data_IF_353881205096
#
_entry.id   IF_353881205096
#
_cell.length_a   1.000
_cell.length_b   1.000
_cell.length_c   1.000
_cell.angle_alpha   90.00
_cell.angle_beta   90.00
_cell.angle_gamma   90.00
#
_symmetry.space_group_name_H-M   'P 1'
#
loop_
_entity.id
_entity.type
_entity.pdbx_description
1 polymer ?
#
# COMPACT_ATOMS: atom_id res chain seq x y z
N UNK A 1 99.52 -51.43 9.58
CA UNK A 1 99.36 -51.34 8.16
C UNK A 1 98.22 -49.63 7.95
N UNK A 2 98.76 -48.97 7.27
CA UNK A 2 98.18 -47.59 6.52
C UNK A 2 97.60 -48.79 5.65
N UNK A 3 96.08 -47.48 4.51
CA UNK A 3 96.11 -46.68 4.74
C UNK A 3 94.31 -46.40 4.77
N UNK A 4 93.13 -45.03 4.80
CA UNK A 4 93.36 -44.21 3.51
C UNK A 4 92.55 -43.26 3.91
N UNK A 5 92.73 -41.73 3.11
CA UNK A 5 92.13 -40.74 3.64
C UNK A 5 90.17 -40.23 3.35
N UNK A 6 89.70 -39.59 3.34
CA UNK A 6 89.16 -38.12 2.27
C UNK A 6 88.78 -37.53 3.21
N UNK A 7 89.13 -36.36 3.45
CA UNK A 7 88.25 -34.88 3.83
C UNK A 7 88.12 -34.23 2.68
N UNK A 8 86.93 -32.95 2.35
CA UNK A 8 86.64 -32.88 3.65
C UNK A 8 84.69 -31.92 3.76
N UNK A 9 84.62 -30.79 3.99
CA UNK A 9 83.17 -30.21 4.57
C UNK A 9 82.06 -30.76 4.77
N UNK A 10 80.70 -29.75 5.03
CA UNK A 10 81.31 -28.67 5.61
C UNK A 10 80.24 -28.11 6.87
N UNK A 11 80.56 -27.61 8.24
CA UNK A 11 79.46 -27.03 8.95
C UNK A 11 77.76 -27.02 9.02
N UNK A 12 77.45 -26.66 10.13
CA UNK A 12 77.19 -26.03 11.20
C UNK A 12 76.14 -26.17 12.15
N UNK A 13 75.65 -26.70 13.21
CA UNK A 13 74.86 -26.35 14.13
C UNK A 13 74.55 -26.73 15.79
N UNK A 14 74.85 -25.32 16.50
CA UNK A 14 74.61 -25.20 17.29
C UNK A 14 73.57 -24.46 18.23
N UNK A 15 72.59 -25.14 18.98
CA UNK A 15 71.40 -24.33 19.76
C UNK A 15 71.87 -24.98 20.89
N UNK A 16 71.67 -23.52 21.72
CA UNK A 16 71.61 -23.49 23.23
C UNK A 16 70.41 -22.56 23.19
N UNK A 17 69.19 -23.38 24.40
CA UNK A 17 68.10 -22.94 24.92
C UNK A 17 68.26 -21.76 25.54
N UNK A 18 67.65 -20.26 25.93
CA UNK A 18 67.32 -19.76 26.33
C UNK A 18 66.74 -18.42 26.32
N UNK A 19 65.09 -18.46 27.14
CA UNK A 19 64.18 -17.43 27.38
C UNK A 19 63.78 -16.58 26.06
N UNK A 20 61.90 -16.68 25.43
CA UNK A 20 62.09 -15.72 25.19
C UNK A 20 60.67 -15.13 25.81
N UNK A 21 61.13 -14.12 26.78
CA UNK A 21 60.37 -13.17 27.36
C UNK A 21 60.00 -12.10 25.90
N UNK A 22 59.26 -12.20 25.35
CA UNK A 22 58.36 -11.30 24.46
C UNK A 22 58.62 -9.98 24.96
N UNK A 23 59.30 -9.14 25.21
CA UNK A 23 58.80 -7.21 25.19
C UNK A 23 57.74 -6.66 24.78
N UNK A 24 56.71 -7.20 25.72
CA UNK A 24 55.31 -5.94 24.93
C UNK A 24 55.89 -4.87 24.40
N UNK A 25 56.63 -4.14 23.13
CA UNK A 25 56.46 -2.95 22.83
C UNK A 25 55.17 -2.65 23.29
N UNK A 26 54.76 -1.57 23.62
CA UNK A 26 53.81 -0.58 23.73
C UNK A 26 54.45 0.50 22.60
N UNK A 27 53.19 0.29 21.77
CA UNK A 27 53.36 1.44 20.60
C UNK A 27 53.89 2.79 21.23
N UNK A 28 54.47 3.45 20.69
CA UNK A 28 55.12 4.86 20.76
C UNK A 28 54.12 5.92 21.18
N UNK A 29 53.98 6.14 22.61
CA UNK A 29 53.25 6.61 23.77
C UNK A 29 53.62 8.18 23.18
N UNK A 30 54.29 8.96 22.29
CA UNK A 30 54.32 10.16 22.16
C UNK A 30 53.05 10.41 20.82
N UNK A 31 52.22 10.96 21.07
CA UNK A 31 51.60 11.02 20.14
C UNK A 31 52.33 12.25 19.31
N UNK A 32 52.30 12.52 17.50
CA UNK A 32 52.62 12.97 16.58
C UNK A 32 52.56 14.45 16.57
N UNK A 33 53.96 15.15 17.00
CA UNK A 33 54.07 16.85 16.83
C UNK A 33 53.12 17.15 16.24
N UNK A 34 52.03 18.13 16.57
CA UNK A 34 51.38 18.75 15.96
C UNK A 34 50.12 18.94 16.67
N UNK A 35 49.16 19.83 16.06
CA UNK A 35 47.56 19.33 16.84
C UNK A 35 47.29 18.37 16.29
N UNK A 36 46.33 17.51 16.93
CA UNK A 36 45.92 16.38 16.07
C UNK A 36 44.11 16.93 15.32
N UNK A 37 44.46 16.29 13.66
CA UNK A 37 43.93 16.61 13.13
C UNK A 37 42.50 15.99 13.44
N UNK A 38 40.75 16.81 13.31
CA UNK A 38 40.13 15.59 13.37
C UNK A 38 40.16 14.32 12.58
N UNK A 39 40.23 13.32 13.02
CA UNK A 39 40.16 11.54 12.37
C UNK A 39 38.72 11.55 12.39
N UNK A 40 37.53 12.33 12.60
CA UNK A 40 36.11 11.89 12.17
C UNK A 40 35.97 12.30 11.02
N UNK A 41 35.13 12.10 9.78
CA UNK A 41 34.53 12.61 8.96
C UNK A 41 33.19 13.71 9.59
N UNK A 42 33.12 14.62 9.26
CA UNK A 42 31.95 15.54 9.42
C UNK A 42 30.54 14.98 8.34
N UNK A 43 29.66 15.09 9.14
CA UNK A 43 28.18 14.94 8.74
C UNK A 43 28.19 14.89 7.71
N UNK A 44 28.57 16.28 6.52
CA UNK A 44 28.46 16.90 5.36
C UNK A 44 29.63 15.91 4.44
N UNK A 45 30.80 15.08 5.00
CA UNK A 45 31.86 14.49 4.48
C UNK A 45 31.40 13.08 4.47
N UNK A 46 30.14 12.61 5.38
CA UNK A 46 29.43 11.23 5.85
C UNK A 46 28.12 11.24 4.88
N UNK A 47 27.30 11.92 4.37
CA UNK A 47 26.25 11.89 3.61
C UNK A 47 25.90 13.84 3.03
N UNK A 48 26.42 14.08 1.93
CA UNK A 48 26.30 14.97 1.44
C UNK A 48 24.73 15.27 1.11
N UNK A 49 24.40 15.81 1.69
CA UNK A 49 22.85 16.31 1.37
C UNK A 49 22.73 17.76 2.00
N UNK A 50 21.44 18.43 0.87
CA UNK A 50 21.69 19.89 0.94
C UNK A 50 20.16 20.06 1.88
N UNK A 51 20.51 21.22 2.76
CA UNK A 51 19.32 21.65 3.63
C UNK A 51 18.57 22.51 2.84
N UNK A 52 17.28 22.11 2.77
CA UNK A 52 16.22 23.26 2.05
C UNK A 52 16.16 24.35 2.14
N UNK A 53 16.80 25.03 3.78
CA UNK A 53 17.06 26.34 3.31
C UNK A 53 18.01 27.22 2.55
N UNK A 54 18.94 26.22 1.80
CA UNK A 54 20.02 26.44 1.04
C UNK A 54 19.11 26.42 -0.67
N UNK A 55 18.15 25.84 -1.02
CA UNK A 55 17.49 26.31 -2.12
C UNK A 55 16.62 27.30 -2.32
N UNK A 56 17.13 27.41 -3.57
CA UNK A 56 16.25 29.15 -3.74
C UNK A 56 14.85 29.04 -4.42
N UNK A 57 13.88 30.39 -3.57
CA UNK A 57 12.38 30.23 -4.11
C UNK A 57 12.31 31.25 -4.94
N UNK A 58 11.11 31.57 -5.40
CA UNK A 58 10.57 32.23 -6.43
C UNK A 58 9.25 32.44 -6.34
N UNK A 59 8.30 33.69 -7.48
CA UNK A 59 7.58 34.12 -7.03
C UNK A 59 6.04 32.74 -7.07
N UNK A 60 6.55 32.01 -7.20
CA UNK A 60 5.41 30.86 -7.23
C UNK A 60 5.58 29.84 -6.38
N UNK A 61 6.87 29.78 -5.76
CA UNK A 61 7.16 28.73 -4.97
C UNK A 61 8.19 29.05 -3.65
N UNK A 62 8.30 28.42 -2.59
CA UNK A 62 9.01 28.71 -1.69
C UNK A 62 10.39 27.68 -1.93
N UNK A 63 10.82 26.77 -2.54
CA UNK A 63 12.01 26.29 -3.23
C UNK A 63 11.85 25.67 -4.06
N UNK A 64 12.70 25.67 -5.29
CA UNK A 64 12.77 25.13 -6.66
C UNK A 64 14.41 24.05 -6.32
N UNK A 65 14.24 22.97 -6.69
CA UNK A 65 14.94 21.83 -6.81
C UNK A 65 15.48 21.32 -8.60
N UNK A 66 16.17 22.02 -9.16
CA UNK A 66 17.06 21.69 -10.47
C UNK A 66 17.80 20.42 -10.37
N UNK A 67 18.54 20.26 -9.97
CA UNK A 67 19.68 19.38 -9.87
C UNK A 67 19.21 18.51 -9.17
N UNK A 68 19.55 17.19 -9.36
CA UNK A 68 19.40 15.71 -8.58
C UNK A 68 20.20 15.87 -7.25
N UNK A 69 19.81 14.93 -6.25
CA UNK A 69 20.60 14.94 -5.00
C UNK A 69 19.41 14.88 -3.80
N UNK A 70 20.11 14.76 -2.62
CA UNK A 70 19.34 14.84 -1.32
C UNK A 70 18.96 16.06 -0.39
N UNK A 71 17.79 16.04 -0.61
CA UNK A 71 17.47 17.32 0.16
C UNK A 71 16.47 16.98 1.56
N UNK A 72 16.75 18.03 2.50
CA UNK A 72 16.21 17.82 3.87
C UNK A 72 16.19 18.86 4.79
N UNK A 73 15.30 18.64 5.05
CA UNK A 73 14.30 20.15 6.87
C UNK A 73 15.24 20.01 7.46
N UNK A 74 15.87 21.58 7.71
CA UNK A 74 16.84 21.47 9.50
C UNK A 74 15.40 21.79 10.25
N UNK A 75 13.80 22.49 10.11
CA UNK A 75 12.96 22.95 10.63
C UNK A 75 11.97 22.96 10.20
N UNK A 76 10.41 22.97 10.89
CA UNK A 76 9.53 23.61 9.97
C UNK A 76 9.64 24.70 9.20
N UNK A 77 9.05 24.49 7.88
CA UNK A 77 8.65 25.87 6.87
C UNK A 77 7.25 25.78 7.09
N UNK A 78 7.10 27.45 6.98
CA UNK A 78 5.46 27.86 7.10
C UNK A 78 5.81 28.89 5.72
N UNK A 79 4.94 28.27 4.78
CA UNK A 79 4.75 29.54 3.23
C UNK A 79 3.76 30.03 3.50
N UNK A 80 4.07 30.99 3.59
CA UNK A 80 2.85 32.57 3.91
C UNK A 80 2.03 33.11 3.07
N UNK A 81 2.94 32.71 1.67
CA UNK A 81 2.00 32.96 0.55
C UNK A 81 1.44 32.10 -0.45
N UNK A 82 -0.28 31.94 -0.78
CA UNK A 82 -0.41 31.60 -1.68
C UNK A 82 0.22 30.50 -2.81
N UNK A 83 1.37 29.94 -2.65
CA UNK A 83 2.26 29.54 -3.81
C UNK A 83 2.65 27.73 -3.18
N UNK A 84 3.44 27.60 -4.05
CA UNK A 84 3.35 25.67 -3.80
C UNK A 84 4.87 26.19 -2.72
N UNK A 85 4.92 24.68 -1.68
CA UNK A 85 6.13 25.07 -1.12
C UNK A 85 7.30 24.20 -1.55
N UNK A 86 7.80 23.41 -1.91
CA UNK A 86 8.70 22.65 -3.17
C UNK A 86 8.49 22.56 -4.18
N UNK A 87 9.09 22.67 -5.25
CA UNK A 87 8.85 22.24 -6.70
C UNK A 87 10.23 21.52 -6.94
N UNK A 88 10.08 20.17 -7.63
CA UNK A 88 11.04 19.41 -7.84
C UNK A 88 11.18 19.55 -9.75
N UNK A 89 11.91 19.94 -10.04
CA UNK A 89 12.17 19.84 -11.62
C UNK A 89 13.47 19.00 -11.94
N UNK A 90 13.74 17.70 -11.35
CA UNK A 90 14.93 17.39 -11.53
C UNK A 90 14.15 15.70 -11.46
N UNK A 91 15.63 14.84 -11.81
CA UNK A 91 15.12 13.37 -11.73
C UNK A 91 16.08 12.95 -10.30
N UNK A 92 16.09 12.20 -9.75
CA UNK A 92 16.55 11.31 -8.65
C UNK A 92 16.77 11.59 -7.76
N UNK A 93 15.88 12.81 -7.10
CA UNK A 93 15.47 13.55 -5.85
C UNK A 93 15.21 12.75 -4.65
N UNK A 94 15.66 13.42 -3.80
CA UNK A 94 15.37 12.62 -2.54
C UNK A 94 14.97 14.02 -1.59
N UNK A 95 13.59 14.09 -0.85
CA UNK A 95 13.54 14.77 0.00
C UNK A 95 12.38 14.34 1.06
N UNK A 96 13.54 14.50 2.28
CA UNK A 96 13.38 14.17 3.70
C UNK A 96 13.01 15.35 4.45
N UNK A 97 11.62 15.50 4.82
CA UNK A 97 11.32 16.75 6.00
C UNK A 97 11.66 15.71 6.95
N UNK A 98 12.65 15.17 7.75
CA UNK A 98 13.39 14.72 8.68
C UNK A 98 12.25 15.29 9.63
N UNK A 99 11.26 14.72 10.16
CA UNK A 99 10.12 14.43 11.55
C UNK A 99 9.36 16.26 11.71
N UNK A 100 10.11 17.01 10.31
CA UNK A 100 9.42 18.64 10.74
C UNK A 100 8.05 19.14 9.29
N UNK A 101 7.32 19.74 9.59
CA UNK A 101 6.00 20.08 9.07
C UNK A 101 6.24 21.07 8.15
N UNK A 102 5.51 20.56 6.70
CA UNK A 102 5.56 21.71 5.74
C UNK A 102 4.25 22.43 5.98
N UNK A 103 4.17 23.92 5.78
CA UNK A 103 2.95 24.03 6.44
C UNK A 103 2.39 24.65 5.57
N UNK A 104 1.10 24.99 4.61
CA UNK A 104 0.50 26.20 3.83
C UNK A 104 -0.61 26.61 4.51
N UNK A 105 -1.24 28.08 3.97
CA UNK A 105 -2.32 28.54 4.58
C UNK A 105 -3.69 28.61 3.98
N UNK A 106 -3.80 27.37 3.22
CA UNK A 106 -4.72 26.96 2.60
C UNK A 106 -4.93 27.73 0.64
N UNK A 107 -5.57 26.18 -0.31
CA UNK A 107 -5.47 27.49 -0.95
C UNK A 107 -5.51 26.14 -2.42
N UNK A 108 -5.05 26.16 -3.40
CA UNK A 108 -4.87 25.56 -4.81
C UNK A 108 -3.57 24.90 -4.93
N UNK A 109 -2.90 25.24 -4.04
CA UNK A 109 -0.85 24.94 -4.50
C UNK A 109 -0.81 24.17 -3.64
N UNK A 110 0.11 23.63 -4.11
CA UNK A 110 0.70 22.29 -3.74
C UNK A 110 1.81 22.16 -2.54
N UNK A 111 1.77 21.20 -1.40
CA UNK A 111 3.04 21.21 -0.54
C UNK A 111 4.43 20.93 -1.50
N UNK A 112 4.21 19.89 -1.98
CA UNK A 112 5.13 18.89 -2.95
C UNK A 112 4.82 19.11 -3.98
N UNK A 113 5.20 19.38 -5.38
CA UNK A 113 4.96 19.67 -6.62
C UNK A 113 6.22 18.85 -7.54
N UNK A 114 6.08 18.05 -8.21
CA UNK A 114 7.10 17.56 -8.76
C UNK A 114 5.75 18.08 -10.56
N UNK A 115 7.43 18.37 -11.13
CA UNK A 115 7.15 18.85 -12.46
C UNK A 115 6.95 17.25 -13.48
N UNK A 116 5.94 17.59 -14.40
CA UNK A 116 5.59 16.21 -15.48
C UNK A 116 7.36 15.81 -15.54
N UNK A 117 7.11 14.51 -16.12
CA UNK A 117 8.02 13.71 -17.37
C UNK A 117 9.71 13.63 -15.81
N UNK A 118 9.56 13.75 -14.71
CA UNK A 118 10.03 13.40 -13.58
C UNK A 118 10.66 11.73 -13.14
N UNK A 119 11.53 11.27 -12.64
CA UNK A 119 11.77 9.88 -12.32
C UNK A 119 11.78 9.84 -11.59
N UNK A 120 12.01 8.89 -10.15
CA UNK A 120 12.95 8.46 -8.75
C UNK A 120 12.89 9.28 -7.96
N UNK A 121 11.56 9.82 -7.66
CA UNK A 121 11.78 10.92 -6.70
C UNK A 121 11.16 10.00 -5.48
N UNK A 122 11.88 10.58 -3.78
CA UNK A 122 11.72 9.79 -2.96
C UNK A 122 11.14 11.37 -1.88
N UNK A 123 10.00 11.16 -1.20
CA UNK A 123 9.46 12.18 -0.08
C UNK A 123 9.31 11.37 0.91
N UNK A 124 10.08 12.13 2.15
CA UNK A 124 9.89 11.30 2.95
C UNK A 124 9.98 11.74 4.84
N UNK A 125 9.09 10.72 5.45
CA UNK A 125 9.36 11.10 7.19
C UNK A 125 8.80 12.71 7.69
N UNK A 126 7.86 13.43 7.91
CA UNK A 126 7.18 14.27 8.18
C UNK A 126 6.12 14.38 7.83
N UNK A 127 5.36 15.62 8.00
CA UNK A 127 4.09 16.20 7.88
C UNK A 127 4.18 17.18 6.69
N UNK A 128 3.06 17.41 6.25
CA UNK A 128 2.70 18.37 5.12
C UNK A 128 0.87 18.77 5.65
N UNK A 129 0.66 19.64 5.56
CA UNK A 129 -0.84 20.49 5.77
C UNK A 129 -1.19 21.90 5.17
N UNK A 130 -2.38 22.28 5.01
CA UNK A 130 -2.89 23.20 4.94
C UNK A 130 -2.30 24.02 3.45
N UNK A 131 -2.22 23.00 2.37
CA UNK A 131 -2.26 22.92 1.03
C UNK A 131 -3.48 22.42 -0.15
N UNK A 132 -3.25 23.59 -1.02
CA UNK A 132 -3.91 22.39 -2.01
C UNK A 132 -3.65 21.17 -2.03
N UNK A 133 -2.59 20.81 -2.53
CA UNK A 133 -2.32 19.04 -2.37
C UNK A 133 -1.19 18.99 -1.71
N UNK A 134 -1.07 17.58 -0.85
CA UNK A 134 0.01 17.39 -0.12
C UNK A 134 1.54 16.69 -0.70
N UNK A 135 1.17 16.22 -1.63
CA UNK A 135 1.76 15.74 -2.56
C UNK A 135 1.45 15.82 -4.20
N UNK A 136 1.46 16.78 -5.32
CA UNK A 136 1.12 16.48 -6.41
C UNK A 136 2.57 15.89 -7.41
N UNK A 137 2.02 14.74 -8.05
CA UNK A 137 3.11 14.32 -9.21
C UNK A 137 2.57 13.80 -10.27
N UNK A 138 1.96 14.52 -10.79
CA UNK A 138 1.88 14.10 -12.06
C UNK A 138 1.92 13.76 -13.45
N UNK A 139 2.25 12.65 -14.16
CA UNK A 139 3.12 12.23 -15.18
C UNK A 139 4.09 12.04 -14.82
N UNK A 140 4.61 12.19 -13.50
CA UNK A 140 6.05 11.60 -12.49
C UNK A 140 6.35 9.91 -12.37
N UNK A 141 6.90 9.49 -12.83
CA UNK A 141 7.37 7.97 -13.05
C UNK A 141 7.95 7.55 -11.71
N UNK A 142 7.97 6.54 -11.35
CA UNK A 142 8.62 5.79 -9.78
C UNK A 142 8.41 6.95 -8.42
N UNK A 143 7.63 7.45 -8.21
CA UNK A 143 7.65 8.51 -7.16
C UNK A 143 7.59 7.44 -5.96
N UNK A 144 8.21 8.15 -4.95
CA UNK A 144 7.93 7.00 -3.65
C UNK A 144 7.71 7.73 -2.43
N UNK A 145 6.54 7.75 -1.90
CA UNK A 145 5.89 8.32 -0.77
C UNK A 145 5.99 7.77 0.42
N UNK A 146 7.22 8.02 1.42
CA UNK A 146 6.94 7.02 2.82
C UNK A 146 7.02 7.96 4.14
N UNK A 147 6.31 7.57 5.06
CA UNK A 147 5.91 7.81 6.30
C UNK A 147 5.63 9.62 6.38
N UNK A 148 5.13 9.61 5.86
CA UNK A 148 4.06 10.88 5.68
C UNK A 148 2.94 11.06 6.41
N UNK A 149 2.19 11.88 7.31
CA UNK A 149 1.46 12.64 7.45
C UNK A 149 0.74 14.05 6.39
N UNK A 150 -0.17 13.40 6.05
CA UNK A 150 -0.78 14.44 4.87
C UNK A 150 -2.15 15.15 5.64
N UNK A 151 -2.42 16.06 6.11
CA UNK A 151 -3.88 16.81 6.78
C UNK A 151 -4.38 18.07 6.44
N UNK A 152 -5.57 18.08 6.29
CA UNK A 152 -6.22 19.33 6.14
C UNK A 152 -5.80 19.92 5.20
N UNK A 153 -5.85 19.00 4.00
CA UNK A 153 -5.35 19.80 2.44
C UNK A 153 -6.99 20.14 1.78
N UNK A 154 -6.95 21.08 0.52
CA UNK A 154 -8.04 21.58 -0.02
C UNK A 154 -8.60 20.62 -0.77
N UNK A 155 -7.30 19.67 -1.73
CA UNK A 155 -7.72 18.55 -2.48
C UNK A 155 -7.09 17.34 -1.82
N UNK A 156 -6.11 16.87 -2.87
CA UNK A 156 -5.84 15.43 -2.97
C UNK A 156 -4.65 15.26 -1.24
N UNK A 157 -4.13 14.21 -0.50
CA UNK A 157 -3.39 13.65 0.36
C UNK A 157 -2.20 14.09 -0.36
N UNK A 158 -2.06 12.54 -0.95
CA UNK A 158 -0.97 12.13 -2.42
C UNK A 158 -1.06 12.10 -3.30
N UNK A 159 -1.41 12.58 -4.50
CA UNK A 159 -1.22 12.39 -5.74
C UNK A 159 0.04 12.18 -7.05
N UNK A 160 -0.10 11.09 -6.74
CA UNK A 160 1.24 10.19 -7.55
C UNK A 160 0.48 9.21 -8.50
N UNK A 161 0.95 10.22 -9.63
CA UNK A 161 0.05 9.78 -10.81
C UNK A 161 0.80 9.17 -12.10
N UNK A 162 1.65 9.03 -11.85
CA UNK A 162 2.45 8.43 -12.56
C UNK A 162 3.11 6.86 -12.49
N UNK A 163 3.45 6.10 -13.44
CA UNK A 163 3.51 4.65 -13.17
C UNK A 163 4.88 4.25 -12.60
N UNK A 164 4.83 3.06 -11.71
CA UNK A 164 5.24 2.55 -10.81
C UNK A 164 5.56 3.46 -9.76
N UNK A 165 4.71 4.69 -8.77
CA UNK A 165 4.65 4.99 -7.89
C UNK A 165 4.28 4.10 -6.97
N UNK A 166 4.83 4.73 -5.60
CA UNK A 166 4.85 3.84 -4.12
C UNK A 166 4.12 4.71 -2.88
N UNK A 167 3.14 4.32 -2.44
CA UNK A 167 2.87 4.90 -1.07
C UNK A 167 3.07 3.89 -0.08
N UNK A 168 3.88 4.14 1.17
CA UNK A 168 4.50 3.68 2.11
C UNK A 168 4.36 3.80 3.63
N UNK A 169 3.23 3.48 4.44
CA UNK A 169 3.15 3.82 6.22
C UNK A 169 3.05 5.39 5.60
N UNK A 170 1.94 6.06 5.14
CA UNK A 170 1.35 7.35 4.57
C UNK A 170 0.06 7.09 5.14
N UNK A 171 -0.08 8.72 5.94
CA UNK A 171 -1.87 8.77 6.54
C UNK A 171 -1.99 10.26 5.64
N UNK A 172 -2.75 9.68 5.31
CA UNK A 172 -3.89 10.89 4.31
C UNK A 172 -5.20 11.19 5.15
N UNK A 173 -5.58 12.92 5.90
CA UNK A 173 -6.67 12.65 6.48
C UNK A 173 -7.15 13.89 6.26
N UNK A 174 -8.62 14.07 6.52
CA UNK A 174 -9.64 15.54 6.50
C UNK A 174 -9.22 16.05 4.92
N UNK A 175 -8.90 15.81 3.69
CA UNK A 175 -8.55 16.32 2.64
C UNK A 175 -10.00 16.54 2.01
N UNK A 176 -9.70 17.68 1.22
CA UNK A 176 -11.62 17.87 0.42
C UNK A 176 -11.03 16.91 -0.72
N UNK A 177 -10.46 16.37 -1.33
CA UNK A 177 -10.29 15.45 -2.29
C UNK A 177 -10.10 14.05 -1.99
N UNK A 178 -9.67 13.54 -3.10
CA UNK A 178 -9.14 11.76 -2.87
C UNK A 178 -7.61 12.27 -1.67
N UNK A 179 -8.07 10.77 -0.77
CA UNK A 179 -6.75 11.08 0.26
C UNK A 179 -5.53 10.44 -0.58
N UNK A 180 -5.51 9.38 -1.18
CA UNK A 180 -4.08 8.70 -1.45
C UNK A 180 -4.28 8.12 -2.97
N UNK A 181 -3.37 8.16 -4.04
CA UNK A 181 -3.61 7.92 -5.44
C UNK A 181 -2.42 7.74 -6.05
N UNK A 182 -2.54 6.26 -6.53
CA UNK A 182 -1.05 5.78 -7.56
C UNK A 182 -1.75 5.67 -8.49
N UNK A 183 -1.12 5.45 -9.51
CA UNK A 183 -1.71 5.61 -11.23
C UNK A 183 -1.13 3.52 -11.47
N UNK A 184 -1.29 3.37 -12.81
CA UNK A 184 -0.34 1.90 -12.93
C UNK A 184 0.68 1.65 -12.74
N UNK A 185 0.03 0.42 -11.97
CA UNK A 185 1.39 -0.55 -11.84
C UNK A 185 1.95 0.10 -10.38
N UNK A 186 1.28 0.52 -9.38
CA UNK A 186 1.42 0.94 -8.12
C UNK A 186 1.37 0.29 -6.93
N UNK A 187 1.95 0.82 -5.75
CA UNK A 187 1.52 0.23 -4.51
C UNK A 187 1.09 0.80 -3.90
N UNK A 188 0.00 0.66 -2.55
CA UNK A 188 -0.31 1.10 -1.73
C UNK A 188 -0.29 -0.07 -0.39
N UNK A 189 1.13 0.43 0.77
CA UNK A 189 0.92 -0.42 1.52
C UNK A 189 1.36 0.41 2.70
N UNK A 190 0.42 -0.43 3.96
CA UNK A 190 0.70 -0.25 5.87
C UNK A 190 -0.19 1.36 5.44
N UNK A 191 -0.80 2.22 4.71
CA UNK A 191 -1.35 3.54 4.75
C UNK A 191 -2.70 3.16 4.72
N UNK A 192 -2.86 4.66 5.54
CA UNK A 192 -4.40 5.06 5.98
C UNK A 192 -5.02 6.41 5.23
N UNK A 193 -5.84 5.94 4.70
CA UNK A 193 -7.29 7.31 4.19
C UNK A 193 -8.26 7.15 5.04
N UNK A 194 -8.43 8.83 5.66
CA UNK A 194 -9.60 8.68 6.62
C UNK A 194 -10.46 9.82 6.41
N UNK A 195 -11.23 9.97 6.87
CA UNK A 195 -12.14 11.24 6.45
C UNK A 195 -11.80 12.20 5.35
N UNK A 196 -11.70 11.86 4.46
CA UNK A 196 -11.77 12.68 2.52
C UNK A 196 -12.72 12.53 2.52
N UNK A 197 -13.10 13.51 1.53
CA UNK A 197 -14.31 13.99 1.06
C UNK A 197 -14.74 13.19 0.07
N UNK A 198 -13.37 12.47 -0.73
CA UNK A 198 -13.79 11.89 -2.01
C UNK A 198 -13.60 10.98 -1.78
N UNK A 199 -12.81 9.44 -3.00
CA UNK A 199 -12.48 7.92 -2.72
C UNK A 199 -11.53 7.88 -1.49
N UNK A 200 -11.47 7.47 -0.87
CA UNK A 200 -10.14 7.03 -0.03
C UNK A 200 -9.00 6.77 -0.43
N UNK A 201 -8.68 5.60 -1.14
CA UNK A 201 -7.75 5.51 -1.91
C UNK A 201 -8.08 5.05 -3.48
N UNK A 202 -7.18 5.63 -4.24
CA UNK A 202 -7.59 5.41 -5.62
C UNK A 202 -6.37 4.57 -6.04
N UNK A 203 -6.29 3.35 -6.94
CA UNK A 203 -5.58 2.50 -7.81
C UNK A 203 -5.83 2.54 -9.12
N UNK A 204 -4.65 2.55 -9.97
CA UNK A 204 -4.44 2.26 -11.37
C UNK A 204 -4.38 0.55 -11.59
N UNK A 205 -4.52 0.84 -13.14
CA UNK A 205 -4.72 -0.81 -13.21
C UNK A 205 -2.77 -1.30 -13.16
N UNK A 206 -3.33 -2.66 -12.75
CA UNK A 206 -2.06 -3.57 -12.70
C UNK A 206 -1.42 -3.26 -11.26
N UNK A 207 -2.38 -2.67 -10.38
CA UNK A 207 -1.62 -2.04 -8.85
C UNK A 207 -2.35 -3.09 -7.92
N UNK A 208 -1.19 -2.90 -6.72
CA UNK A 208 -1.49 -3.35 -5.41
C UNK A 208 -1.68 -2.41 -4.39
N UNK A 209 -2.66 -3.37 -3.32
CA UNK A 209 -2.83 -2.35 -2.40
C UNK A 209 -2.22 -3.51 -1.27
N UNK A 210 -1.80 -3.08 0.07
CA UNK A 210 -1.59 -4.27 1.12
C UNK A 210 -2.00 -3.53 2.21
N UNK A 211 -2.08 -4.29 3.30
CA UNK A 211 -2.28 -3.98 4.57
C UNK A 211 -3.11 -2.38 4.99
N UNK A 212 -3.89 -1.94 4.39
CA UNK A 212 -4.23 -0.44 4.54
C UNK A 212 -5.56 -0.43 4.46
N UNK A 213 -5.85 0.81 5.16
CA UNK A 213 -7.43 1.24 5.84
C UNK A 213 -7.74 2.19 5.11
N UNK A 214 -8.98 2.37 4.94
CA UNK A 214 -9.92 3.22 4.25
C UNK A 214 -11.01 3.25 4.85
N UNK A 215 -10.92 4.72 5.61
CA UNK A 215 -11.84 5.31 6.56
C UNK A 215 -12.69 6.12 6.88
N UNK A 216 -14.05 6.35 6.75
CA UNK A 216 -14.77 7.73 6.96
C UNK A 216 -15.22 8.42 5.52
N UNK A 217 -14.53 8.08 4.44
CA UNK A 217 -14.33 8.73 3.49
C UNK A 217 -15.76 8.87 3.11
N UNK A 218 -16.06 10.37 2.24
CA UNK A 218 -17.36 10.86 1.65
C UNK A 218 -17.58 9.99 0.12
N UNK A 219 -16.42 9.23 -0.16
CA UNK A 219 -16.97 8.57 -1.06
C UNK A 219 -16.70 6.68 -1.37
N UNK A 220 -16.10 6.14 -2.38
CA UNK A 220 -15.95 5.00 -2.19
C UNK A 220 -14.78 5.09 -1.40
N UNK A 221 -14.78 3.70 -0.48
CA UNK A 221 -13.05 3.39 0.51
C UNK A 221 -11.76 3.09 -0.45
N UNK A 222 -11.72 2.23 -1.52
CA UNK A 222 -10.45 1.83 -2.60
C UNK A 222 -11.68 1.47 -3.70
N UNK A 223 -10.71 2.30 -4.49
CA UNK A 223 -11.09 2.69 -6.00
C UNK A 223 -10.27 1.66 -6.90
N UNK A 224 -10.66 1.08 -7.88
CA UNK A 224 -10.01 0.81 -9.01
C UNK A 224 -10.89 0.48 -10.27
N UNK A 225 -10.14 1.41 -11.72
CA UNK A 225 -10.99 0.59 -12.51
C UNK A 225 -10.54 0.27 -13.55
N UNK A 226 -9.56 -0.33 -13.66
CA UNK A 226 -8.65 -1.56 -13.76
C UNK A 226 -8.24 -2.78 -13.09
N UNK A 227 -8.35 -3.60 -13.85
CA UNK A 227 -7.39 -5.02 -13.36
C UNK A 227 -6.66 -4.11 -11.99
N UNK A 228 -6.88 -4.86 -10.57
CA UNK A 228 -5.71 -4.54 -9.32
C UNK A 228 -6.52 -5.88 -8.48
N UNK A 229 -5.50 -5.73 -7.41
CA UNK A 229 -5.21 -6.30 -6.14
C UNK A 229 -5.41 -5.94 -4.69
N UNK A 230 -6.36 -6.36 -4.24
CA UNK A 230 -6.56 -5.66 -2.55
C UNK A 230 -6.33 -7.10 -1.54
N UNK A 231 -5.22 -6.65 -0.76
CA UNK A 231 -4.81 -7.87 -0.18
C UNK A 231 -5.07 -7.56 1.68
N UNK A 232 -5.77 -7.79 2.55
CA UNK A 232 -5.71 -7.05 3.80
C UNK A 232 -6.15 -5.84 4.24
N UNK A 233 -7.56 -5.25 3.15
CA UNK A 233 -7.24 -4.08 3.26
C UNK A 233 -8.77 -3.84 4.14
N UNK A 234 -8.77 -2.54 5.11
CA UNK A 234 -9.96 -2.42 5.75
C UNK A 234 -10.83 -0.98 5.32
N UNK A 235 -11.63 -1.52 4.50
CA UNK A 235 -12.58 -0.44 4.22
C UNK A 235 -14.45 -0.36 5.10
N UNK A 236 -14.02 1.03 5.89
CA UNK A 236 -15.20 0.85 6.79
C UNK A 236 -15.99 2.21 6.75
N UNK A 237 -17.24 2.47 7.15
CA UNK A 237 -17.99 3.90 7.19
C UNK A 237 -17.36 4.48 5.67
N UNK A 238 -17.92 4.28 4.93
CA UNK A 238 -17.20 4.99 3.35
C UNK A 238 -18.65 5.48 3.10
N UNK A 239 -18.68 6.40 2.77
CA UNK A 239 -19.64 7.30 1.65
C UNK A 239 -20.78 6.19 0.94
N UNK A 240 -19.33 5.73 -0.67
CA UNK A 240 -20.03 5.34 -1.27
C UNK A 240 -20.12 2.82 -1.18
N UNK A 241 -19.04 2.34 -1.89
CA UNK A 241 -18.81 1.19 -1.68
C UNK A 241 -17.09 1.23 -1.05
N UNK A 242 -17.80 -0.15 -0.20
CA UNK A 242 -15.99 -0.05 0.43
C UNK A 242 -14.65 -0.12 0.09
N UNK A 243 -15.49 -1.28 -1.37
CA UNK A 243 -14.05 -1.46 -2.02
C UNK A 243 -14.55 -2.20 -3.48
N UNK A 244 -13.80 -0.97 -4.42
CA UNK A 244 -14.66 -1.43 -6.05
C UNK A 244 -13.97 -1.44 -6.44
N UNK A 245 -13.06 -2.63 -7.53
CA UNK A 245 -12.07 -2.95 -8.28
C UNK A 245 -12.67 -3.24 -9.84
N UNK A 246 -11.92 -3.10 -10.95
CA UNK A 246 -11.85 -3.28 -12.00
C UNK A 246 -11.92 -4.56 -12.24
N UNK A 247 -12.19 -5.25 -13.74
CA UNK A 247 -11.84 -6.21 -14.63
C UNK A 247 -10.78 -7.04 -14.27
N UNK A 248 -10.86 -8.34 -14.22
CA UNK A 248 -10.05 -9.07 -13.32
C UNK A 248 -8.73 -8.77 -12.36
N UNK A 249 -9.88 -8.10 -11.38
CA UNK A 249 -9.42 -7.75 -9.80
C UNK A 249 -9.38 -9.13 -9.25
N UNK A 250 -8.00 -9.34 -8.08
CA UNK A 250 -8.46 -10.19 -6.74
C UNK A 250 -8.29 -9.17 -5.59
N UNK A 251 -9.56 -9.59 -4.76
CA UNK A 251 -9.90 -8.93 -3.08
C UNK A 251 -9.96 -10.42 -2.40
N UNK A 252 -8.39 -9.98 -1.55
CA UNK A 252 -8.34 -11.20 -0.69
C UNK A 252 -8.26 -10.68 0.97
N UNK A 253 -8.33 -11.45 1.85
CA UNK A 253 -8.65 -11.36 3.45
C UNK A 253 -9.11 -9.90 3.81
N UNK A 254 -9.94 -8.90 3.11
CA UNK A 254 -10.78 -7.80 2.81
C UNK A 254 -12.00 -7.92 3.70
N UNK A 255 -11.87 -6.69 4.71
CA UNK A 255 -13.02 -6.68 5.61
C UNK A 255 -13.51 -5.07 5.24
N UNK A 256 -14.93 -5.35 4.71
CA UNK A 256 -15.64 -4.02 3.96
C UNK A 256 -17.06 -3.82 4.91
N UNK A 257 -16.95 -3.09 5.85
CA UNK A 257 -18.21 -2.66 7.00
C UNK A 257 -18.93 -0.86 6.99
N UNK A 258 -19.56 -0.95 7.34
CA UNK A 258 -20.63 0.00 7.45
C UNK A 258 -20.45 1.01 6.41
N UNK A 259 -20.71 0.60 5.02
CA UNK A 259 -20.19 1.32 4.24
C UNK A 259 -22.02 1.76 3.29
N UNK A 260 -22.22 3.07 3.19
CA UNK A 260 -23.41 3.85 2.95
C UNK A 260 -23.94 3.02 2.16
N UNK A 261 -23.17 2.44 0.87
CA UNK A 261 -23.97 2.04 -0.41
C UNK A 261 -23.81 0.31 -0.33
N UNK A 262 -22.52 -0.25 -0.87
CA UNK A 262 -21.90 -1.92 -0.51
C UNK A 262 -20.90 -2.49 -0.35
N UNK A 263 -19.81 -3.60 0.57
CA UNK A 263 -19.03 -3.62 1.37
C UNK A 263 -17.73 -3.94 0.03
N UNK A 264 -17.94 -4.80 -1.23
CA UNK A 264 -17.36 -4.86 -2.16
C UNK A 264 -17.94 -5.31 -3.65
N UNK A 265 -17.42 -4.69 -4.59
CA UNK A 265 -17.79 -4.75 -5.87
C UNK A 265 -16.94 -4.96 -6.35
N UNK A 266 -17.04 -6.48 -7.75
CA UNK A 266 -15.93 -6.56 -8.35
C UNK A 266 -16.44 -6.47 -9.83
N UNK A 267 -15.69 -6.85 -10.88
CA UNK A 267 -16.34 -6.99 -12.13
C UNK A 267 -15.71 -8.14 -13.11
N UNK A 268 -16.18 -8.64 -14.31
CA UNK A 268 -15.92 -9.62 -14.97
C UNK A 268 -14.34 -10.47 -14.77
N UNK A 269 -14.42 -11.82 -14.61
CA UNK A 269 -13.41 -12.39 -14.43
C UNK A 269 -12.52 -12.41 -13.01
N UNK A 270 -12.94 -11.85 -12.10
CA UNK A 270 -12.79 -11.54 -10.28
C UNK A 270 -13.12 -12.38 -9.40
N UNK A 271 -11.84 -12.03 -8.44
CA UNK A 271 -11.94 -13.32 -7.27
C UNK A 271 -11.94 -12.31 -6.40
N UNK A 272 -12.75 -13.35 -5.10
CA UNK A 272 -13.16 -12.21 -4.13
C UNK A 272 -13.12 -13.39 -3.14
N UNK A 273 -12.26 -13.46 -1.85
CA UNK A 273 -11.80 -14.69 -1.31
C UNK A 273 -11.54 -13.88 0.31
N UNK A 274 -12.13 -14.97 1.49
CA UNK A 274 -11.95 -14.97 2.53
C UNK A 274 -11.66 -13.31 3.05
N UNK A 275 -13.10 -12.92 2.84
CA UNK A 275 -13.55 -11.30 2.90
C UNK A 275 -14.72 -11.16 3.44
N UNK A 276 -14.64 -9.78 4.75
CA UNK A 276 -16.08 -10.22 5.78
C UNK A 276 -16.37 -8.96 4.79
N UNK A 277 -18.05 -8.87 4.46
CA UNK A 277 -18.50 -7.32 4.12
C UNK A 277 -19.82 -7.68 5.09
N UNK A 278 -19.90 -6.91 5.80
CA UNK A 278 -20.84 -6.94 7.16
C UNK A 278 -21.91 -5.34 7.57
N UNK A 279 -22.80 -4.96 7.58
CA UNK A 279 -23.27 -3.72 7.65
C UNK A 279 -23.47 -2.84 6.52
N UNK A 280 -23.70 -3.23 5.15
CA UNK A 280 -23.68 -2.39 4.28
C UNK A 280 -25.13 -2.18 3.76
N UNK A 281 -24.95 -1.22 3.50
CA UNK A 281 -26.28 -0.34 3.27
C UNK A 281 -26.78 -1.35 2.21
N UNK A 282 -26.67 -1.53 0.60
CA UNK A 282 -27.06 -1.99 -0.55
C UNK A 282 -26.32 -3.53 -0.70
N UNK A 283 -25.59 -4.31 -0.63
CA UNK A 283 -24.64 -5.09 -0.77
C UNK A 283 -23.35 -5.42 -0.06
N UNK A 284 -23.70 -6.77 0.05
CA UNK A 284 -22.55 -7.21 1.00
C UNK A 284 -20.95 -7.69 0.05
N UNK A 285 -21.37 -8.34 -0.76
CA UNK A 285 -20.81 -7.97 -2.21
C UNK A 285 -21.32 -8.59 -3.57
N UNK A 286 -20.95 -7.49 -4.47
CA UNK A 286 -21.43 -7.68 -5.50
C UNK A 286 -20.61 -8.09 -6.79
N UNK A 287 -20.90 -9.02 -7.65
CA UNK A 287 -20.25 -9.80 -8.57
C UNK A 287 -20.88 -9.37 -9.80
N UNK A 288 -19.67 -9.11 -11.00
CA UNK A 288 -20.58 -9.60 -12.53
C UNK A 288 -20.59 -10.74 -13.18
N UNK A 289 -19.49 -11.00 -14.34
CA UNK A 289 -19.25 -12.02 -14.73
C UNK A 289 -18.51 -13.37 -14.81
N UNK A 290 -18.15 -13.90 -14.80
CA UNK A 290 -17.18 -14.76 -14.91
C UNK A 290 -16.15 -15.01 -13.01
N UNK A 291 -16.70 -14.55 -12.28
CA UNK A 291 -15.97 -14.05 -10.97
C UNK A 291 -15.98 -15.67 -10.25
N UNK A 292 -15.29 -15.91 -9.07
CA UNK A 292 -15.16 -16.46 -8.30
C UNK A 292 -15.41 -15.87 -6.83
N UNK A 293 -16.52 -16.53 -5.99
CA UNK A 293 -16.71 -15.59 -4.91
C UNK A 293 -16.56 -17.01 -3.66
N UNK A 294 -15.47 -16.66 -2.41
CA UNK A 294 -15.33 -17.96 -2.28
C UNK A 294 -14.59 -18.07 -0.81
N UNK A 295 -14.99 -18.46 0.20
CA UNK A 295 -14.85 -18.68 1.52
C UNK A 295 -15.14 -17.19 2.38
N UNK A 296 -16.30 -16.38 1.85
CA UNK A 296 -16.48 -15.06 2.32
C UNK A 296 -17.65 -14.73 3.44
N UNK A 297 -17.79 -14.26 4.26
CA UNK A 297 -18.82 -13.46 5.41
C UNK A 297 -19.72 -12.74 4.99
N UNK A 298 -20.55 -12.54 4.44
CA UNK A 298 -21.69 -11.82 3.89
C UNK A 298 -22.97 -11.55 5.08
N UNK A 299 -22.76 -10.71 6.22
CA UNK A 299 -23.33 -10.54 7.11
C UNK A 299 -24.26 -9.65 7.38
N UNK A 300 -25.40 -9.13 7.82
CA UNK A 300 -26.31 -7.97 7.85
C UNK A 300 -26.58 -6.97 6.82
N UNK A 301 -26.12 -6.92 5.64
CA UNK A 301 -26.18 -5.71 4.59
C UNK A 301 -27.30 -5.74 4.11
N UNK A 302 -28.05 -5.44 5.20
CA UNK A 302 -29.62 -4.60 4.93
C UNK A 302 -29.92 -3.31 6.02
N UNK A 303 -29.00 -2.92 6.21
CA UNK A 303 -29.08 -1.41 6.68
C UNK A 303 -30.00 -0.35 6.06
N UNK A 304 -30.39 -0.53 4.59
CA UNK A 304 -31.76 0.15 4.05
C UNK A 304 -33.24 -0.41 3.83
N UNK A 305 -33.09 -1.51 4.12
CA UNK A 305 -34.39 -2.21 4.51
C UNK A 305 -34.61 -2.99 3.08
N UNK A 306 -33.97 -4.02 2.57
CA UNK A 306 -34.04 -4.93 1.20
C UNK A 306 -32.33 -5.05 0.78
N UNK A 307 -31.37 -4.75 1.52
CA UNK A 307 -30.04 -4.72 1.30
C UNK A 307 -29.76 -6.81 0.88
N UNK A 308 -28.70 -7.05 0.07
CA UNK A 308 -28.29 -8.13 -0.97
C UNK A 308 -27.14 -8.79 0.40
N UNK A 309 -26.72 -10.47 0.64
CA UNK A 309 -25.65 -10.66 1.03
C UNK A 309 -24.57 -10.83 -0.24
N UNK A 310 -25.21 -11.65 -1.07
CA UNK A 310 -24.18 -11.90 -2.04
C UNK A 310 -24.97 -11.39 -3.35
N UNK A 311 -24.55 -10.26 -4.57
CA UNK A 311 -26.02 -9.88 -5.98
C UNK A 311 -24.82 -10.28 -6.86
N UNK A 312 -25.26 -11.08 -7.37
CA UNK A 312 -24.69 -11.96 -8.69
C UNK A 312 -25.72 -11.12 -9.96
N UNK A 313 -24.69 -9.82 -10.73
CA UNK A 313 -25.52 -9.43 -11.83
C UNK A 313 -25.71 -9.65 -13.08
N UNK A 314 -24.30 -10.36 -13.46
CA UNK A 314 -24.51 -11.36 -14.37
C UNK A 314 -24.42 -12.70 -14.72
N UNK A 315 -23.45 -13.43 -15.28
CA UNK A 315 -23.78 -14.63 -15.69
C UNK A 315 -21.88 -15.70 -15.47
N UNK A 316 -22.19 -16.71 -15.48
CA UNK A 316 -20.76 -17.91 -14.96
C UNK A 316 -20.14 -17.26 -13.90
N UNK A 317 -20.95 -16.82 -12.44
CA UNK A 317 -20.05 -17.20 -11.88
C UNK A 317 -20.07 -18.22 -10.52
N UNK A 318 -18.92 -18.74 -10.18
CA UNK A 318 -18.95 -19.65 -9.60
C UNK A 318 -19.06 -18.82 -7.95
N UNK A 319 -19.83 -19.38 -6.78
CA UNK A 319 -20.18 -18.72 -5.85
C UNK A 319 -20.18 -19.94 -4.29
N UNK A 320 -19.19 -20.27 -3.95
CA UNK A 320 -18.74 -21.43 -2.89
C UNK A 320 -18.10 -21.22 -1.55
N UNK A 321 -19.06 -21.92 -0.29
CA UNK A 321 -17.96 -21.84 0.82
C UNK A 321 -18.41 -20.35 1.58
N UNK A 322 -19.81 -20.14 0.99
CA UNK A 322 -19.36 -18.80 1.48
C UNK A 322 -21.01 -18.84 2.89
N UNK A 323 -20.08 -18.23 3.85
CA UNK A 323 -21.59 -17.75 4.83
C UNK A 323 -22.07 -16.66 4.83
N UNK A 324 -23.22 -16.53 4.65
CA UNK A 324 -24.33 -15.61 3.72
C UNK A 324 -25.49 -15.54 4.97
N UNK A 325 -25.53 -14.53 5.54
CA UNK A 325 -26.42 -14.64 7.13
C UNK A 325 -27.11 -13.13 7.40
N UNK A 326 -28.49 -13.25 7.97
CA UNK A 326 -29.49 -11.88 8.57
C UNK A 326 -28.97 -10.63 7.48
N UNK A 327 -29.15 -11.05 5.94
CA UNK A 327 -29.51 -10.40 4.90
C UNK A 327 -30.89 -10.16 4.37
N UNK A 328 -31.72 -9.36 3.83
CA UNK A 328 -32.81 -8.70 3.51
C UNK A 328 -32.91 -10.09 2.43
N UNK A 329 -31.91 -9.71 1.38
CA UNK A 329 -31.92 -11.16 0.64
C UNK A 329 -30.18 -11.96 0.39
N UNK A 330 -30.34 -13.20 1.27
CA UNK A 330 -28.85 -14.31 0.96
C UNK A 330 -27.99 -13.83 -0.23
N UNK A 331 -28.36 -14.78 -1.54
CA UNK A 331 -28.22 -14.54 -2.24
C UNK A 331 -29.59 -13.74 -3.54
N UNK A 332 -28.96 -13.17 -4.54
CA UNK A 332 -29.92 -12.75 -5.69
C UNK A 332 -29.08 -12.44 -6.91
N UNK A 333 -29.66 -13.44 -7.87
CA UNK A 333 -29.22 -13.49 -9.61
C UNK A 333 -29.97 -12.88 -10.30
N UNK A 334 -29.68 -12.00 -11.05
CA UNK A 334 -30.46 -11.13 -11.87
C UNK A 334 -30.45 -11.85 -13.09
N UNK A 335 -29.40 -12.79 -13.66
CA UNK A 335 -29.70 -13.61 -15.03
C UNK A 335 -29.15 -14.99 -14.55
N UNK A 336 -29.37 -16.41 -15.02
CA UNK A 336 -29.37 -17.35 -15.18
C UNK A 336 -27.80 -17.61 -15.61
N UNK A 337 -27.26 -18.95 -15.40
CA UNK A 337 -26.33 -19.30 -15.73
C UNK A 337 -24.88 -18.97 -14.21
N UNK A 338 -25.22 -18.70 -13.42
CA UNK A 338 -24.74 -18.97 -12.20
C UNK A 338 -24.74 -20.18 -11.08
N UNK A 339 -23.40 -20.51 -10.73
CA UNK A 339 -23.61 -21.95 -9.46
C UNK A 339 -23.27 -21.60 -8.34
N UNK A 340 -23.92 -21.89 -7.99
CA UNK A 340 -23.71 -21.63 -6.26
C UNK A 340 -23.57 -22.80 -5.59
N UNK A 341 -22.73 -23.34 -4.80
CA UNK A 341 -21.87 -24.82 -4.37
C UNK A 341 -21.63 -24.75 -2.97
N UNK A 342 -21.96 -25.68 -2.09
CA UNK A 342 -21.63 -25.80 -0.76
C UNK A 342 -21.64 -24.39 -0.03
N UNK A 343 -22.43 -23.30 -0.20
CA UNK A 343 -22.71 -22.35 0.46
C UNK A 343 -23.90 -22.23 1.65
N UNK A 344 -23.52 -21.43 3.35
CA UNK A 344 -24.53 -21.68 4.13
C UNK A 344 -25.18 -19.96 4.38
N UNK A 345 -26.46 -20.44 3.83
CA UNK A 345 -27.50 -18.99 3.86
C UNK A 345 -28.57 -19.53 4.76
N UNK A 346 -28.76 -18.66 5.51
CA UNK A 346 -29.48 -18.82 6.97
C UNK A 346 -30.02 -16.89 7.43
N UNK A 347 -31.04 -17.02 8.20
CA UNK A 347 -31.61 -15.91 8.86
C UNK A 347 -31.97 -15.06 8.10
N UNK A 348 -31.74 -15.35 6.84
CA UNK A 348 -32.13 -14.18 5.61
C UNK A 348 -33.56 -14.13 5.71
N UNK A 349 -33.61 -12.55 5.30
CA UNK A 349 -35.79 -12.74 4.78
C UNK A 349 -35.82 -13.39 3.99
N UNK A 350 -35.48 -13.51 2.76
CA UNK A 350 -34.76 -14.71 1.56
C UNK A 350 -33.75 -15.02 1.40
N UNK A 351 -33.48 -16.50 1.68
CA UNK A 351 -31.83 -17.34 1.60
C UNK A 351 -31.84 -17.17 -0.31
N UNK A 352 -32.69 -17.25 -1.02
CA UNK A 352 -32.13 -17.34 -2.74
C UNK A 352 -33.55 -16.25 -3.41
N UNK A 353 -33.39 -15.03 -3.28
CA UNK A 353 -34.35 -14.52 -3.95
C UNK A 353 -34.01 -14.18 -5.70
N UNK A 354 -35.23 -14.67 -6.10
CA UNK A 354 -35.80 -15.22 -7.56
C UNK A 354 -34.71 -15.82 -8.33
N UNK A 355 -34.67 -17.05 -7.93
CA UNK A 355 -33.15 -17.85 -8.90
C UNK A 355 -33.80 -17.74 -10.09
N UNK A 356 -33.03 -17.27 -11.22
CA UNK A 356 -32.74 -17.41 -12.20
C UNK A 356 -31.22 -18.18 -12.37
N UNK A 357 -30.69 -19.40 -12.46
CA UNK A 357 -29.79 -20.12 -11.98
C UNK A 357 -29.86 -22.00 -11.67
N UNK A 358 -28.50 -22.67 -11.79
CA UNK A 358 -28.93 -23.39 -11.09
C UNK A 358 -28.13 -23.68 -10.02
N UNK A 359 -29.35 -23.81 -8.77
CA UNK A 359 -29.04 -24.05 -7.85
C UNK A 359 -28.64 -25.23 -7.47
N UNK A 360 -27.95 -25.84 -6.76
CA UNK A 360 -27.96 -26.94 -6.32
C UNK A 360 -28.52 -27.54 -5.48
N UNK A 361 -28.83 -28.74 -5.22
CA UNK A 361 -30.24 -28.98 -4.20
C UNK A 361 -29.89 -28.74 -3.17
N UNK A 362 -30.85 -27.90 -1.82
CA UNK A 362 -30.71 -28.17 -0.85
C UNK A 362 -30.31 -29.04 -0.18
N UNK A 363 -29.26 -29.83 0.17
CA UNK A 363 -29.17 -31.02 1.02
C UNK A 363 -29.39 -31.26 2.07
N UNK A 364 -30.61 -32.08 2.38
CA UNK A 364 -31.10 -32.65 3.88
C UNK A 364 -30.67 -34.16 3.73
N UNK A 365 -30.16 -34.75 5.20
CA UNK A 365 -29.87 -36.06 5.73
C UNK A 365 -30.27 -37.10 4.84
N UNK A 366 -31.49 -37.10 3.78
CA UNK A 366 -32.23 -37.98 3.09
C UNK A 366 -31.44 -37.78 1.28
N UNK A 367 -30.83 -36.82 0.98
CA UNK A 367 -30.26 -36.58 -0.09
C UNK A 367 -28.64 -37.15 -0.49
N UNK A 368 -28.51 -38.10 0.52
CA UNK A 368 -26.98 -38.34 -0.06
C UNK A 368 -26.76 -40.25 -0.12
N UNK A 369 -28.31 -40.46 -1.51
CA UNK A 369 -28.50 -41.71 -1.19
C UNK A 369 -27.65 -42.57 -2.46
N UNK A 370 -27.59 -42.15 -3.50
CA UNK A 370 -26.99 -42.50 -4.45
C UNK A 370 -25.83 -41.78 -5.35
N UNK A 371 -24.64 -42.40 -6.46
CA UNK A 371 -23.90 -42.40 -7.31
C UNK A 371 -24.06 -41.73 -8.50
N UNK A 372 -25.63 -41.53 -8.48
CA UNK A 372 -25.83 -40.46 -9.54
C UNK A 372 -25.88 -38.71 -9.74
N UNK A 373 -25.61 -38.38 -8.25
CA UNK A 373 -26.05 -37.05 -8.26
C UNK A 373 -24.62 -36.13 -7.88
N UNK A 374 -24.73 -34.80 -9.00
CA UNK A 374 -23.08 -34.00 -8.89
C UNK A 374 -22.68 -33.92 -7.48
N UNK A 375 -23.28 -34.28 -6.14
CA UNK A 375 -22.82 -34.25 -5.01
C UNK A 375 -21.69 -35.51 -5.06
N UNK A 376 -21.60 -36.57 -5.75
CA UNK A 376 -20.93 -37.57 -6.09
C UNK A 376 -18.96 -37.38 -5.79
N UNK A 377 -18.67 -35.92 -6.03
CA UNK A 377 -17.80 -35.23 -5.72
C UNK A 377 -17.18 -34.52 -4.60
N UNK A 378 -17.65 -35.01 -3.65
CA UNK A 378 -17.11 -34.50 -2.07
C UNK A 378 -16.12 -35.59 -1.64
N UNK A 379 -15.49 -35.11 -1.48
CA UNK A 379 -14.46 -35.92 -0.53
C UNK A 379 -15.03 -35.73 1.20
N UNK A 380 -15.52 -36.63 2.06
CA UNK A 380 -16.05 -35.98 3.38
C UNK A 380 -14.72 -35.92 4.31
#
# INVERSE_FOLDING_TARGET
MKPIRILPSLALSGLLFSLLAADARAGDLDPPAGPVAPTMKTLDEVEARTPMSDVPGGATFEHLITEPGSYYLTGDIVVTLPISGIVVDADDVTIDLNGFTLVGQGGFTDGVRVINDRRNITIRNGSIRGFGSGVWAFNAGDVYAHGLRLHNMGGAGLFLYGKGSRIVDCHASDCGGVGLVVSESGLVRDSVSRNNNSTGIGIGAGSVIENSVAIDNGGIGVESFGPATANNVVAKGNGGVGISLGTGSTVLGCSATNNAQGGIRVVGGSIVRNCTAFNNGEFGISAVTDCLIEDNASTNNDRSGGGIGIHLVGVRNLVRANMVTFNGVGFKTDQSGNVLLGNVANSNTDNYGQAFGTIGPIIGHSDIATNCNPDANRSF
#
